data_IF_035089156025
#
_entry.id   IF_035089156025
#
_cell.length_a   1.000
_cell.length_b   1.000
_cell.length_c   1.000
_cell.angle_alpha   90.00
_cell.angle_beta   90.00
_cell.angle_gamma   90.00
#
_symmetry.space_group_name_H-M   'P 1'
#
loop_
_entity.id
_entity.type
_entity.pdbx_description
1 polymer ?
#
# COMPACT_ATOMS: atom_id res chain seq x y z
N UNK A 1 19.82 -14.80 17.33
CA UNK A 1 19.54 -14.41 15.38
C UNK A 1 19.32 -13.07 15.67
N UNK A 2 19.38 -12.61 14.15
CA UNK A 2 18.59 -11.46 13.78
C UNK A 2 17.06 -11.07 13.74
N UNK A 3 16.43 -10.46 14.60
CA UNK A 3 14.92 -10.61 14.06
C UNK A 3 14.42 -10.15 12.47
N UNK A 4 13.83 -10.77 11.84
CA UNK A 4 13.70 -10.53 10.71
C UNK A 4 12.53 -9.11 10.99
N UNK A 5 12.75 -8.28 9.91
CA UNK A 5 12.29 -7.11 9.56
C UNK A 5 11.31 -7.47 8.55
N UNK A 6 10.23 -6.96 8.64
CA UNK A 6 9.40 -7.39 7.39
C UNK A 6 8.27 -6.14 6.77
N UNK A 7 8.42 -5.89 5.69
CA UNK A 7 7.75 -4.80 5.35
C UNK A 7 7.15 -5.15 4.68
N UNK A 8 5.29 -4.61 4.68
CA UNK A 8 4.34 -5.28 3.49
C UNK A 8 3.53 -3.93 3.32
N UNK A 9 2.74 -3.79 1.90
CA UNK A 9 1.66 -3.20 1.80
C UNK A 9 0.46 -3.64 1.23
N UNK A 10 -1.11 -3.04 1.59
CA UNK A 10 -1.99 -3.64 1.08
C UNK A 10 -2.90 -2.18 0.73
N UNK A 11 -3.17 -1.63 -0.73
CA UNK A 11 -4.50 -0.97 -1.49
C UNK A 11 -5.36 -0.94 -1.07
N UNK A 12 -6.07 -0.19 -0.13
CA UNK A 12 -7.83 -0.07 0.54
C UNK A 12 -8.69 -0.16 -0.66
N UNK A 13 -8.19 -0.58 -1.98
CA UNK A 13 -9.13 0.09 -2.83
C UNK A 13 -10.66 -1.33 -2.94
N UNK A 14 -11.43 -1.58 -2.13
CA UNK A 14 -12.41 -2.34 -2.21
C UNK A 14 -12.36 -3.63 -1.76
N UNK A 15 -13.58 -4.57 -1.59
CA UNK A 15 -13.44 -5.62 -0.68
C UNK A 15 -12.68 -6.22 -0.76
N UNK A 16 -12.10 -7.00 0.42
CA UNK A 16 -11.19 -8.09 0.37
C UNK A 16 -12.34 -9.27 -0.05
N UNK A 17 -11.50 -10.09 -0.68
CA UNK A 17 -11.69 -11.51 -0.81
C UNK A 17 -10.71 -12.53 -1.22
N UNK A 18 -11.29 -13.84 -0.69
CA UNK A 18 -10.44 -14.96 -0.41
C UNK A 18 -8.63 -14.91 -1.32
N UNK A 19 -8.75 -14.18 -1.99
CA UNK A 19 -7.23 -14.07 -3.43
C UNK A 19 -6.85 -12.81 -2.13
N UNK A 20 -7.36 -11.77 -1.74
CA UNK A 20 -6.10 -11.29 -0.84
C UNK A 20 -6.38 -11.87 0.68
N UNK A 21 -7.20 -12.61 1.11
CA UNK A 21 -6.60 -13.55 2.28
C UNK A 21 -5.60 -14.22 1.85
N UNK A 22 -5.69 -14.98 1.02
CA UNK A 22 -4.59 -16.61 0.89
C UNK A 22 -3.26 -15.69 0.08
N UNK A 23 -3.12 -14.62 -0.92
CA UNK A 23 -2.29 -14.35 -1.24
C UNK A 23 -1.60 -13.06 -0.47
N UNK A 24 -1.55 -13.08 0.95
CA UNK A 24 -1.27 -11.57 1.80
C UNK A 24 -1.38 -11.96 3.45
N UNK A 25 -2.87 -11.77 3.48
CA UNK A 25 -3.19 -11.42 5.10
C UNK A 25 -2.24 -12.78 5.61
N UNK A 26 -2.91 -14.64 5.21
CA UNK A 26 -2.61 -15.44 5.87
C UNK A 26 -1.27 -15.39 5.90
N UNK A 27 -0.24 -14.93 5.23
CA UNK A 27 1.37 -14.96 5.24
C UNK A 27 1.83 -13.64 5.84
N UNK A 28 1.08 -12.40 6.36
CA UNK A 28 1.17 -11.73 7.28
C UNK A 28 1.04 -12.06 8.62
N UNK A 29 0.22 -12.65 9.14
CA UNK A 29 0.06 -13.61 10.34
C UNK A 29 0.60 -14.90 10.68
N UNK A 30 1.11 -15.31 9.42
CA UNK A 30 2.26 -16.66 9.81
C UNK A 30 3.73 -15.91 10.07
N UNK A 31 3.95 -14.56 9.01
CA UNK A 31 5.25 -14.00 9.64
C UNK A 31 5.69 -13.22 10.89
N UNK A 32 4.43 -13.11 11.10
CA UNK A 32 4.13 -12.29 12.68
C UNK A 32 4.41 -13.43 13.88
N UNK A 33 3.71 -14.60 13.89
CA UNK A 33 3.80 -15.77 14.65
C UNK A 33 4.99 -16.18 14.44
N UNK A 34 5.73 -16.20 13.33
CA UNK A 34 7.17 -16.75 13.49
C UNK A 34 8.13 -15.74 13.50
N UNK A 35 8.04 -15.04 14.89
CA UNK A 35 8.66 -13.67 15.58
C UNK A 35 9.74 -12.84 14.58
N UNK A 36 8.85 -12.30 13.56
CA UNK A 36 9.59 -11.35 12.86
C UNK A 36 8.43 -10.06 13.35
N UNK A 37 9.20 -8.94 13.46
CA UNK A 37 9.11 -7.66 13.37
C UNK A 37 8.32 -7.55 11.79
N UNK A 38 6.82 -7.24 12.39
CA UNK A 38 6.64 -6.76 11.26
C UNK A 38 5.38 -4.93 10.87
N UNK A 39 6.07 -4.74 9.84
CA UNK A 39 5.24 -3.56 9.37
C UNK A 39 4.40 -3.77 8.51
N UNK A 40 3.25 -3.38 8.61
CA UNK A 40 2.38 -3.09 7.62
C UNK A 40 1.34 -1.60 7.01
N UNK A 41 1.32 -1.77 5.95
CA UNK A 41 0.80 -0.47 5.46
C UNK A 41 0.07 -0.40 4.71
N UNK A 42 -0.87 0.34 5.12
CA UNK A 42 -2.82 0.55 4.39
C UNK A 42 -2.34 1.63 3.13
N UNK A 43 -1.82 1.14 1.75
CA UNK A 43 -1.18 2.00 1.15
C UNK A 43 -1.84 3.29 0.62
N UNK A 44 -2.67 4.26 0.96
CA UNK A 44 -4.27 4.92 0.21
C UNK A 44 -3.49 6.43 -0.31
N UNK A 45 -2.11 6.74 -0.01
CA UNK A 45 -1.71 7.68 -1.03
C UNK A 45 -1.43 6.74 -2.27
N UNK A 46 -0.95 5.28 -2.22
CA UNK A 46 -0.71 4.78 -3.68
C UNK A 46 -2.06 4.39 -4.39
N UNK A 47 -3.32 4.55 -3.63
CA UNK A 47 -4.52 4.17 -3.58
C UNK A 47 -5.27 5.33 -4.92
N UNK A 48 -4.71 6.85 -4.44
CA UNK A 48 -5.06 7.81 -5.49
C UNK A 48 -4.51 8.08 -6.40
N UNK A 49 -2.97 7.36 -6.57
CA UNK A 49 -2.34 7.38 -7.93
C UNK A 49 -3.96 7.00 -9.07
N UNK A 50 -4.77 6.36 -8.99
CA UNK A 50 -6.54 6.50 -9.49
C UNK A 50 -7.53 7.01 -8.80
N UNK A 51 -8.53 7.79 -9.56
CA UNK A 51 -9.63 8.30 -8.92
C UNK A 51 -10.74 7.13 -7.60
N UNK A 52 -10.53 7.74 -6.74
CA UNK A 52 -11.21 7.25 -5.72
C UNK A 52 -11.71 8.16 -4.80
N UNK A 53 -13.35 7.56 -4.28
CA UNK A 53 -14.48 8.34 -3.96
C UNK A 53 -13.60 8.35 -2.28
N UNK A 54 -13.54 9.87 -2.17
CA UNK A 54 -12.84 9.61 -0.24
C UNK A 54 -13.50 9.27 0.72
N UNK A 55 -15.13 9.10 0.47
CA UNK A 55 -16.07 8.29 1.70
C UNK A 55 -15.51 7.05 1.28
N UNK A 56 -15.75 6.51 0.14
CA UNK A 56 -15.50 4.53 0.03
C UNK A 56 -13.85 4.12 0.37
N UNK A 57 -13.07 5.51 -0.31
CA UNK A 57 -11.64 5.08 0.41
C UNK A 57 -10.96 5.17 2.20
N UNK A 58 -12.02 5.96 2.67
CA UNK A 58 -11.99 5.95 4.33
C UNK A 58 -12.29 4.93 4.68
N UNK A 59 -13.61 4.10 4.31
CA UNK A 59 -14.34 3.04 4.70
C UNK A 59 -13.59 1.88 4.58
N UNK A 60 -13.54 1.97 3.00
CA UNK A 60 -12.22 0.76 2.69
C UNK A 60 -11.05 0.61 3.75
N UNK A 61 -10.25 1.78 4.19
CA UNK A 61 -9.11 2.16 4.98
C UNK A 61 -9.82 1.21 5.95
N UNK A 62 -10.68 1.56 6.72
CA UNK A 62 -11.35 1.36 7.81
C UNK A 62 -11.56 -0.44 8.04
N UNK A 63 -12.46 -0.88 7.02
CA UNK A 63 -12.86 -2.12 6.97
C UNK A 63 -11.47 -3.04 6.77
N UNK A 64 -10.53 -3.04 5.56
CA UNK A 64 -9.35 -3.21 5.59
C UNK A 64 -8.43 -3.48 6.83
N UNK A 65 -8.26 -2.97 7.74
CA UNK A 65 -7.48 -2.81 8.95
C UNK A 65 -8.63 -3.82 9.89
N UNK A 66 -9.76 -3.43 10.42
CA UNK A 66 -10.39 -4.75 10.59
C UNK A 66 -10.47 -6.01 10.42
N UNK A 67 -10.50 -6.24 8.97
CA UNK A 67 -10.67 -7.52 8.20
C UNK A 67 -8.78 -8.13 8.99
N UNK A 68 -7.68 -7.49 9.01
CA UNK A 68 -6.34 -7.92 9.11
C UNK A 68 -5.99 -7.91 10.68
N UNK A 69 -7.42 -7.43 11.40
CA UNK A 69 -7.16 -7.51 13.23
C UNK A 69 -8.36 -9.48 13.03
N UNK A 70 -9.31 -9.20 12.67
CA UNK A 70 -9.97 -10.28 12.11
C UNK A 70 -9.11 -11.89 11.89
N UNK A 71 -8.16 -11.20 11.27
CA UNK A 71 -7.45 -12.69 10.50
C UNK A 71 -6.08 -12.93 11.61
N UNK A 72 -5.92 -12.36 12.90
CA UNK A 72 -4.95 -12.78 13.63
C UNK A 72 -4.22 -11.85 13.69
N UNK A 73 -3.91 -10.72 13.10
CA UNK A 73 -2.89 -9.53 13.20
C UNK A 73 -2.86 -9.07 14.50
N UNK A 74 -1.39 -8.89 15.40
CA UNK A 74 -1.86 -8.63 16.78
C UNK A 74 -1.03 -7.14 16.77
N UNK A 75 -1.43 -6.12 17.44
CA UNK A 75 -0.59 -4.69 17.50
C UNK A 75 0.52 -5.17 18.69
N UNK A 76 0.54 -6.09 19.51
CA UNK A 76 1.30 -6.12 20.01
C UNK A 76 3.25 -6.91 19.52
N UNK A 77 2.54 -7.80 18.10
CA UNK A 77 3.65 -7.86 17.20
C UNK A 77 4.06 -7.38 16.06
N UNK A 78 3.20 -6.62 15.46
CA UNK A 78 2.69 -5.61 14.05
C UNK A 78 2.85 -4.65 14.44
N UNK A 79 3.28 -3.70 13.43
CA UNK A 79 2.92 -2.33 13.26
C UNK A 79 1.76 -2.00 12.11
N UNK A 80 0.46 -1.87 12.30
CA UNK A 80 -0.76 -1.09 11.26
C UNK A 80 -0.72 -0.04 11.03
N UNK A 81 -0.49 0.46 9.85
CA UNK A 81 -0.43 2.33 9.90
C UNK A 81 -1.05 2.56 8.31
N UNK A 82 -1.62 4.05 8.20
CA UNK A 82 -2.27 4.19 6.98
C UNK A 82 -1.10 4.96 6.45
N UNK A 83 -0.38 4.93 5.38
CA UNK A 83 0.59 5.58 4.73
C UNK A 83 0.30 6.97 4.74
N UNK A 84 -1.00 7.67 4.39
CA UNK A 84 -1.02 9.40 4.48
C UNK A 84 -0.84 9.68 5.95
N UNK A 85 -0.79 8.89 7.19
CA UNK A 85 -0.49 9.63 8.11
C UNK A 85 1.18 9.81 8.73
N UNK A 86 2.19 8.97 7.74
CA UNK A 86 3.39 9.49 7.66
C UNK A 86 3.72 10.29 6.69
N UNK A 87 3.83 11.62 7.23
CA UNK A 87 3.99 12.96 6.24
C UNK A 87 5.37 12.87 5.73
N UNK A 88 6.64 12.28 5.97
CA UNK A 88 7.66 12.35 5.21
C UNK A 88 7.90 11.57 3.98
N UNK A 89 6.63 10.39 3.73
CA UNK A 89 6.63 9.67 2.44
C UNK A 89 6.16 10.85 1.70
N UNK A 90 5.57 11.69 1.54
CA UNK A 90 5.25 12.74 0.93
C UNK A 90 6.30 14.18 0.71
N UNK A 91 6.60 14.32 1.77
CA UNK A 91 7.81 15.34 1.59
C UNK A 91 9.22 14.44 1.04
N UNK A 92 9.16 13.14 0.72
CA UNK A 92 10.33 12.35 -0.07
C UNK A 92 10.17 12.31 -1.75
N UNK A 93 8.60 11.84 -1.69
CA UNK A 93 8.49 11.45 -2.93
C UNK A 93 7.93 13.50 -3.78
N UNK A 94 7.91 14.31 -3.06
CA UNK A 94 7.98 15.67 -3.80
C UNK A 94 9.60 15.81 -3.97
N UNK A 95 10.76 15.72 -3.19
CA UNK A 95 11.76 15.79 -3.44
C UNK A 95 12.20 15.01 -4.51
N UNK A 96 11.80 13.60 -4.58
CA UNK A 96 11.89 12.61 -6.10
C UNK A 96 11.73 13.22 -7.34
N UNK A 97 10.37 14.10 -7.25
CA UNK A 97 9.51 14.67 -8.38
C UNK A 97 10.68 15.86 -9.31
N UNK A 98 11.01 16.41 -7.93
CA UNK A 98 11.90 17.20 -8.60
C UNK A 98 13.19 17.00 -9.57
N UNK A 99 13.63 15.43 -8.84
CA UNK A 99 15.13 15.65 -9.29
C UNK A 99 14.79 14.18 -10.50
N UNK A 100 13.12 13.73 -10.73
CA UNK A 100 12.71 12.40 -11.64
C UNK A 100 12.70 13.39 -12.89
N UNK A 101 13.17 12.19 -14.00
CA UNK A 101 12.60 12.66 -15.18
C UNK A 101 11.06 12.15 -16.01
N UNK A 102 10.88 12.77 -16.75
CA UNK A 102 9.55 12.32 -17.51
C UNK A 102 9.89 11.00 -18.01
N UNK A 103 11.06 11.66 -19.19
CA UNK A 103 11.83 10.25 -20.11
C UNK A 103 12.08 9.49 -19.17
N UNK A 104 12.48 9.07 -17.74
CA UNK A 104 12.61 7.50 -17.26
C UNK A 104 11.40 7.08 -16.82
N UNK A 105 10.11 7.68 -16.51
CA UNK A 105 9.02 7.48 -15.94
C UNK A 105 8.34 6.58 -17.40
N UNK A 106 8.26 7.01 -18.62
CA UNK A 106 8.07 6.53 -19.70
C UNK A 106 8.39 5.69 -20.27
N UNK A 107 9.25 5.53 -19.66
CA UNK A 107 10.44 3.50 -20.03
C UNK A 107 10.15 2.66 -18.84
N UNK A 108 9.54 2.68 -17.61
CA UNK A 108 8.56 2.00 -16.98
C UNK A 108 7.31 1.14 -17.10
N UNK A 109 7.72 0.16 -17.52
CA UNK A 109 6.64 -1.33 -17.25
C UNK A 109 5.36 -0.93 -16.96
N UNK A 110 5.26 -1.17 -15.56
CA UNK A 110 4.58 -0.49 -14.71
C UNK A 110 3.55 0.91 -15.07
N UNK A 111 3.87 2.12 -15.20
CA UNK A 111 3.89 3.36 -15.56
C UNK A 111 3.05 2.98 -17.14
N UNK A 112 3.43 2.10 -18.10
CA UNK A 112 2.86 2.24 -19.17
C UNK A 112 1.95 0.62 -19.19
N UNK A 113 1.62 0.10 -18.08
CA UNK A 113 0.43 -0.79 -17.73
C UNK A 113 -0.44 0.18 -17.27
N UNK A 114 -0.22 0.62 -15.85
CA UNK A 114 -1.52 1.65 -15.64
C UNK A 114 -1.84 2.74 -16.53
N UNK A 115 -1.07 3.62 -16.83
CA UNK A 115 -1.44 4.47 -18.05
C UNK A 115 -2.32 4.24 -19.29
N UNK A 116 -2.17 2.97 -19.53
CA UNK A 116 -2.81 2.07 -20.38
C UNK A 116 -2.40 2.63 -22.08
N UNK A 117 -3.80 3.07 -22.82
CA UNK A 117 -4.19 3.43 -24.12
C UNK A 117 -3.61 5.30 -24.12
N UNK A 118 -4.81 5.93 -23.03
CA UNK A 118 -4.70 6.87 -22.56
C UNK A 118 -3.93 8.07 -21.47
N UNK A 119 -2.43 8.02 -22.21
CA UNK A 119 -1.63 8.56 -21.06
C UNK A 119 -1.51 9.63 -21.03
N UNK A 120 -2.29 10.85 -22.16
CA UNK A 120 -2.42 12.07 -21.72
C UNK A 120 -3.52 12.30 -20.35
N UNK A 121 -3.94 11.24 -19.78
CA UNK A 121 -5.56 11.28 -18.67
C UNK A 121 -4.62 10.82 -17.85
N UNK A 122 -3.30 10.16 -17.45
CA UNK A 122 -2.79 9.68 -16.81
C UNK A 122 -2.22 10.75 -15.71
N UNK A 123 -2.37 10.52 -14.28
CA UNK A 123 -2.32 11.19 -12.71
C UNK A 123 -0.20 10.94 -12.99
N UNK A 124 -0.19 12.29 -12.47
CA UNK A 124 1.71 12.44 -12.14
C UNK A 124 1.95 11.88 -11.37
N UNK A 125 0.77 11.05 -10.49
CA UNK A 125 1.20 10.15 -9.24
C UNK A 125 1.51 8.67 -9.81
N UNK A 126 1.14 7.89 -10.96
CA UNK A 126 1.47 7.00 -11.51
C UNK A 126 2.92 6.34 -11.75
#
# INVERSE_FOLDING_TARGET
>A
MKSKLVFSGVQPTGNLHLGNYLGAVKRFVELQDANAMCIYCLVDLHAITNWQDPKELRQNTIEVTAAFLACGLRQENSIIFNQSQVTTHTELAWIFNCVARIGWLNRMTQFKEKAGKNRENASLGL
#
